data_IF_754971741189
#
_entry.id   IF_754971741189
#
_cell.length_a   1.000
_cell.length_b   1.000
_cell.length_c   1.000
_cell.angle_alpha   90.00
_cell.angle_beta   90.00
_cell.angle_gamma   90.00
#
_symmetry.space_group_name_H-M   'P 1'
#
loop_
_entity.id
_entity.type
_entity.pdbx_description
1 polymer ?
#
# COMPACT_ATOMS: atom_id res chain seq x y z
N UNK A 1 -49.30 8.89 37.16
CA UNK A 1 -48.38 8.51 37.97
C UNK A 1 -46.95 9.44 36.99
N UNK A 2 -46.29 10.56 37.86
CA UNK A 2 -45.07 11.43 36.82
C UNK A 2 -43.98 10.49 36.54
N UNK A 3 -44.00 10.01 35.02
CA UNK A 3 -43.17 10.13 34.30
C UNK A 3 -42.14 11.13 34.12
N UNK A 4 -40.95 10.95 35.12
CA UNK A 4 -39.82 11.96 35.06
C UNK A 4 -39.03 11.99 34.36
N UNK A 5 -38.16 12.11 33.15
CA UNK A 5 -37.91 12.48 32.11
C UNK A 5 -36.63 11.98 32.54
N UNK A 6 -35.72 11.08 33.01
CA UNK A 6 -34.83 10.82 33.56
C UNK A 6 -33.93 11.74 32.65
N UNK A 7 -32.74 12.44 33.16
CA UNK A 7 -32.16 13.28 32.73
C UNK A 7 -30.59 13.20 31.99
N UNK A 8 -29.97 13.54 31.00
CA UNK A 8 -28.35 12.77 31.61
C UNK A 8 -27.62 12.86 32.35
N UNK A 9 -27.02 12.24 33.53
CA UNK A 9 -26.34 12.20 34.53
C UNK A 9 -24.92 13.53 34.26
N UNK A 10 -24.56 14.16 33.37
CA UNK A 10 -23.35 14.62 32.89
C UNK A 10 -23.87 16.15 32.88
N UNK A 11 -24.69 16.34 32.51
CA UNK A 11 -25.12 18.01 31.41
C UNK A 11 -26.03 18.28 32.63
N UNK A 12 -27.39 17.41 32.82
CA UNK A 12 -28.16 17.53 34.06
C UNK A 12 -29.69 18.59 32.59
N UNK A 13 -28.92 18.60 31.57
CA UNK A 13 -30.10 19.64 30.63
C UNK A 13 -30.49 18.92 29.78
N UNK A 14 -30.57 17.71 29.53
CA UNK A 14 -31.43 16.90 28.40
C UNK A 14 -31.80 15.71 28.38
N UNK A 15 -32.87 15.11 28.11
CA UNK A 15 -32.92 13.91 28.75
C UNK A 15 -31.98 12.60 28.07
N UNK A 16 -31.88 11.59 28.47
CA UNK A 16 -30.98 11.05 27.97
C UNK A 16 -31.03 10.01 26.71
N UNK A 17 -30.04 9.37 26.10
CA UNK A 17 -30.58 8.79 25.07
C UNK A 17 -29.22 8.00 24.84
N UNK A 18 -28.90 7.07 25.77
CA UNK A 18 -27.67 5.98 25.82
C UNK A 18 -27.76 5.66 27.04
N UNK A 19 -27.18 4.35 27.63
CA UNK A 19 -26.54 4.22 28.75
C UNK A 19 -24.99 3.69 28.87
N UNK A 20 -24.27 3.52 29.46
CA UNK A 20 -23.43 3.24 29.58
C UNK A 20 -23.08 2.01 29.71
N UNK A 21 -22.41 0.41 29.19
CA UNK A 21 -22.56 -0.59 29.69
C UNK A 21 -21.66 -1.42 30.71
N UNK A 22 -20.63 -0.27 31.02
CA UNK A 22 -19.80 -0.25 32.01
C UNK A 22 -20.20 -0.43 33.79
N UNK A 23 -20.88 1.53 33.28
CA UNK A 23 -21.52 1.83 34.58
C UNK A 23 -22.72 2.12 34.68
N UNK A 24 -23.46 1.56 33.44
CA UNK A 24 -25.34 2.09 33.30
C UNK A 24 -25.42 3.58 33.85
N UNK A 25 -24.60 4.35 33.11
CA UNK A 25 -24.70 5.60 33.50
C UNK A 25 -25.18 6.58 32.29
N UNK A 26 -26.74 7.00 32.32
CA UNK A 26 -27.23 7.72 31.24
C UNK A 26 -26.68 8.93 30.88
N UNK A 27 -26.37 8.95 29.31
CA UNK A 27 -25.73 10.01 28.78
C UNK A 27 -26.97 10.82 27.40
N UNK A 28 -26.74 12.09 27.00
CA UNK A 28 -27.44 12.56 26.12
C UNK A 28 -26.63 12.35 24.93
N UNK A 29 -25.14 12.31 24.63
CA UNK A 29 -24.28 12.70 23.53
C UNK A 29 -23.16 12.13 23.96
N UNK A 30 -22.17 11.97 22.74
CA UNK A 30 -20.29 11.72 23.12
C UNK A 30 -19.92 12.45 23.69
N UNK A 31 -20.38 14.17 23.87
CA UNK A 31 -19.72 14.77 24.63
C UNK A 31 -19.89 14.80 26.28
N UNK A 32 -20.96 14.16 26.49
CA UNK A 32 -21.45 13.86 27.76
C UNK A 32 -20.58 12.46 28.22
N UNK A 33 -20.50 11.54 27.35
CA UNK A 33 -19.79 10.21 27.28
C UNK A 33 -18.23 10.40 27.78
N UNK A 34 -17.43 11.57 27.05
CA UNK A 34 -16.54 12.12 27.11
C UNK A 34 -16.21 13.26 28.07
N UNK A 35 -16.98 13.24 29.19
CA UNK A 35 -17.07 14.62 30.08
C UNK A 35 -15.86 14.10 31.03
N UNK A 36 -15.62 14.90 32.03
CA UNK A 36 -14.55 14.83 32.85
C UNK A 36 -14.91 13.38 33.74
N UNK A 37 -16.08 13.65 34.08
CA UNK A 37 -17.12 12.95 35.16
C UNK A 37 -17.27 11.76 35.08
N UNK A 38 -16.88 11.38 33.49
CA UNK A 38 -17.27 9.72 32.89
C UNK A 38 -15.67 9.12 32.36
N UNK A 39 -14.68 9.85 32.68
CA UNK A 39 -13.46 9.92 31.75
C UNK A 39 -13.01 8.07 32.39
N UNK A 40 -13.48 7.78 33.20
CA UNK A 40 -12.55 6.59 33.88
C UNK A 40 -12.97 5.49 33.02
N UNK A 41 -14.85 5.36 32.62
CA UNK A 41 -14.97 4.51 31.82
C UNK A 41 -14.90 4.48 30.53
N UNK A 42 -15.08 5.78 30.10
CA UNK A 42 -14.50 5.69 28.68
C UNK A 42 -13.02 5.51 28.34
N UNK A 43 -12.48 5.84 29.22
CA UNK A 43 -10.69 5.44 28.72
C UNK A 43 -10.71 4.01 28.39
N UNK A 44 -11.61 3.21 29.68
CA UNK A 44 -11.05 1.70 30.08
C UNK A 44 -11.88 1.11 28.47
N UNK A 45 -12.85 2.08 28.06
CA UNK A 45 -13.07 1.06 27.30
C UNK A 45 -12.39 1.14 25.68
N UNK A 46 -11.80 2.80 25.31
CA UNK A 46 -11.11 2.74 23.93
C UNK A 46 -9.92 2.28 24.96
N UNK A 47 -9.29 1.83 25.97
CA UNK A 47 -7.55 1.12 26.30
C UNK A 47 -8.46 -0.34 25.93
N UNK A 48 -9.57 -0.75 26.04
CA UNK A 48 -9.89 -2.01 26.08
C UNK A 48 -9.66 -2.62 24.00
N UNK A 49 -10.17 -1.42 23.21
CA UNK A 49 -10.56 -1.53 22.09
C UNK A 49 -9.16 -1.96 21.60
N UNK A 50 -8.38 -0.74 21.58
CA UNK A 50 -7.38 -0.34 21.43
C UNK A 50 -6.20 -2.02 21.41
N UNK A 51 -6.18 -2.23 22.98
CA UNK A 51 -5.58 -3.80 23.37
C UNK A 51 -6.33 -4.98 22.46
N UNK A 52 -7.19 -4.74 22.26
CA UNK A 52 -7.85 -5.86 21.43
C UNK A 52 -7.66 -5.92 20.12
N UNK A 53 -7.61 -4.86 19.21
CA UNK A 53 -7.09 -4.51 18.09
C UNK A 53 -5.26 -5.10 17.67
N UNK A 54 -4.60 -4.38 18.85
CA UNK A 54 -3.37 -4.87 18.89
C UNK A 54 -2.91 -6.56 18.99
N UNK A 55 -3.52 -6.94 20.17
CA UNK A 55 -3.50 -8.57 20.34
C UNK A 55 -4.10 -8.97 19.15
N UNK A 56 -4.63 -8.77 18.02
CA UNK A 56 -5.54 -9.28 16.97
C UNK A 56 -4.25 -8.80 15.86
N UNK A 57 -3.14 -8.07 15.82
CA UNK A 57 -1.86 -7.87 14.94
C UNK A 57 -0.95 -8.35 15.09
N UNK A 58 -0.41 -9.17 16.44
CA UNK A 58 0.98 -9.03 17.22
C UNK A 58 0.94 -10.40 17.31
N UNK A 59 1.83 -11.92 16.45
CA UNK A 59 2.52 -13.17 16.72
C UNK A 59 3.59 -13.01 16.88
N UNK A 60 4.45 -11.64 17.90
CA UNK A 60 6.08 -11.65 17.94
C UNK A 60 6.37 -10.88 18.99
N UNK A 61 7.41 -11.33 19.70
CA UNK A 61 7.97 -10.27 20.93
C UNK A 61 8.50 -9.02 20.90
N UNK A 62 9.00 -8.32 19.64
CA UNK A 62 9.10 -7.62 19.56
C UNK A 62 7.83 -5.97 19.94
N UNK A 63 7.06 -6.47 19.77
CA UNK A 63 5.19 -5.93 19.89
C UNK A 63 5.71 -5.07 21.28
N UNK A 64 6.33 -5.60 22.28
CA UNK A 64 6.06 -4.93 23.71
C UNK A 64 6.76 -3.78 24.30
N UNK A 65 7.48 -3.45 23.28
CA UNK A 65 8.53 -2.34 23.25
C UNK A 65 7.92 -1.24 22.73
N UNK A 66 7.41 -1.64 21.70
CA UNK A 66 6.51 -0.64 20.75
C UNK A 66 5.20 -0.30 21.58
N UNK A 67 4.54 -1.21 22.11
CA UNK A 67 3.32 -1.30 23.32
C UNK A 67 3.77 -0.08 24.15
N UNK A 68 5.20 0.08 25.34
CA UNK A 68 5.50 1.19 25.72
C UNK A 68 5.77 2.61 25.12
N UNK A 69 6.35 2.49 24.25
CA UNK A 69 6.72 3.52 23.63
C UNK A 69 5.00 4.63 23.04
N UNK A 70 4.00 3.91 22.65
CA UNK A 70 2.83 4.04 22.05
C UNK A 70 1.83 4.74 23.45
N UNK A 71 1.82 3.88 24.80
CA UNK A 71 1.53 4.43 25.91
C UNK A 71 1.94 5.69 26.78
N UNK A 72 3.31 5.93 26.16
CA UNK A 72 4.34 7.07 27.19
C UNK A 72 3.94 7.96 26.31
N UNK A 73 3.66 8.15 24.35
CA UNK A 73 3.14 9.03 23.58
C UNK A 73 1.61 9.43 24.57
N UNK A 74 0.52 8.53 24.98
CA UNK A 74 -0.68 9.00 24.91
C UNK A 74 -0.46 9.91 26.26
N UNK A 75 -0.06 9.34 27.14
CA UNK A 75 0.32 9.47 28.72
C UNK A 75 0.63 10.98 28.64
N UNK A 76 1.70 11.04 27.49
CA UNK A 76 2.63 12.15 27.50
C UNK A 76 1.45 13.49 26.89
N UNK A 77 0.72 12.86 25.96
CA UNK A 77 -0.05 14.07 25.58
C UNK A 77 -1.07 14.73 26.30
N UNK A 78 -1.47 13.81 27.45
CA UNK A 78 -2.75 14.30 28.55
C UNK A 78 -2.33 15.23 29.38
N UNK A 79 -1.14 14.77 29.74
CA UNK A 79 -0.15 15.79 31.39
C UNK A 79 -0.05 17.16 30.67
N UNK A 80 0.44 17.20 29.41
CA UNK A 80 0.35 19.01 27.98
C UNK A 80 -1.05 19.18 27.55
N UNK A 81 -2.23 20.05 27.64
CA UNK A 81 -3.23 20.54 27.36
C UNK A 81 -2.93 22.04 27.06
N UNK A 82 -1.51 21.76 26.46
CA UNK A 82 -1.08 23.00 25.63
C UNK A 82 0.04 22.81 24.63
N UNK A 83 -0.33 23.36 23.64
CA UNK A 83 -0.10 22.56 21.95
C UNK A 83 1.83 22.33 21.79
N UNK A 84 1.79 21.37 20.98
CA UNK A 84 2.83 20.82 20.80
C UNK A 84 3.82 22.25 19.93
N UNK A 85 5.17 21.88 20.19
CA UNK A 85 5.68 22.45 19.57
C UNK A 85 7.19 21.65 18.85
N UNK A 86 7.20 21.28 17.17
CA UNK A 86 8.04 20.04 16.84
C UNK A 86 9.72 20.59 17.34
N UNK A 87 10.14 21.19 18.11
CA UNK A 87 11.77 21.59 18.02
C UNK A 87 12.31 21.13 19.22
N UNK A 88 11.30 20.83 20.34
CA UNK A 88 11.75 19.86 21.55
C UNK A 88 12.51 18.24 21.09
N UNK A 89 12.60 17.77 20.23
CA UNK A 89 12.85 16.64 19.81
C UNK A 89 14.52 16.34 19.80
N UNK A 90 15.11 17.87 19.84
CA UNK A 90 16.79 17.06 19.23
C UNK A 90 17.42 17.88 19.96
N UNK A 91 17.23 17.05 21.83
CA UNK A 91 18.69 17.47 22.89
C UNK A 91 17.99 16.56 23.79
N UNK A 92 18.26 15.04 23.93
CA UNK A 92 19.06 14.32 24.84
C UNK A 92 19.64 13.23 24.29
N UNK A 93 21.09 13.40 24.42
CA UNK A 93 21.70 12.74 23.94
C UNK A 93 22.11 11.25 24.96
N UNK A 94 22.43 10.43 24.27
CA UNK A 94 22.66 9.10 24.30
C UNK A 94 24.33 8.63 23.88
N UNK A 95 24.74 9.58 25.25
CA UNK A 95 26.15 8.63 25.55
C UNK A 95 26.76 9.01 26.82
N UNK A 96 26.08 7.97 27.78
CA UNK A 96 26.69 7.41 28.85
C UNK A 96 27.42 6.64 28.97
N UNK A 97 28.56 6.68 28.75
CA UNK A 97 28.92 5.37 29.32
C UNK A 97 29.66 5.13 30.24
N UNK A 98 28.83 3.71 31.00
CA UNK A 98 28.68 3.24 32.68
C UNK A 98 30.06 3.99 32.95
N UNK A 99 30.58 4.57 34.62
CA UNK A 99 31.46 5.21 35.09
C UNK A 99 31.76 3.55 36.20
N UNK A 100 32.76 3.21 35.79
CA UNK A 100 33.68 2.39 36.73
C UNK A 100 34.20 3.35 37.77
N UNK A 101 33.32 3.07 39.25
CA UNK A 101 34.73 4.26 40.12
C UNK A 101 35.84 3.48 40.78
N UNK A 102 36.95 4.64 40.37
CA UNK A 102 37.73 5.46 41.62
C UNK A 102 38.67 4.22 41.97
N UNK A 103 39.63 4.29 42.29
CA UNK A 103 40.55 3.81 43.31
C UNK A 103 41.88 5.30 42.74
N UNK A 104 42.77 5.24 43.90
CA UNK A 104 43.88 6.48 43.89
C UNK A 104 44.91 6.32 43.75
N UNK A 105 46.11 7.12 42.60
CA UNK A 105 47.26 6.76 42.15
C UNK A 105 47.65 8.62 42.27
N UNK A 106 49.30 8.24 42.81
CA UNK A 106 49.58 10.20 43.03
C UNK A 106 51.32 10.21 42.30
N UNK A 107 51.36 11.14 42.17
CA UNK A 107 52.61 11.81 41.69
C UNK A 107 52.80 11.54 40.14
N UNK A 108 53.96 12.07 39.36
CA UNK A 108 54.73 13.61 39.74
C UNK A 108 54.64 13.90 38.38
N UNK A 109 55.70 15.23 38.27
CA UNK A 109 56.00 15.96 36.82
C UNK A 109 57.34 15.83 35.76
N UNK A 110 56.56 15.92 35.01
CA UNK A 110 57.75 16.96 34.62
C UNK A 110 57.36 17.43 33.33
N UNK A 111 57.59 18.90 32.85
CA UNK A 111 57.60 19.55 31.52
C UNK A 111 58.24 18.83 30.09
N UNK A 112 57.62 18.93 29.26
CA UNK A 112 58.31 18.54 28.15
C UNK A 112 57.38 19.19 26.54
N UNK A 113 58.48 20.42 26.47
CA UNK A 113 57.77 21.17 25.02
C UNK A 113 57.46 20.22 23.96
N UNK A 114 56.66 20.02 23.32
CA UNK A 114 56.39 19.82 22.16
C UNK A 114 55.72 20.30 21.21
N UNK A 115 56.27 20.01 20.15
CA UNK A 115 56.53 21.04 18.73
C UNK A 115 55.77 21.32 18.18
N UNK A 116 55.10 22.39 17.51
CA UNK A 116 54.48 23.22 16.36
C UNK A 116 54.43 22.06 15.33
N UNK A 117 53.06 20.90 15.58
CA UNK A 117 53.01 20.24 14.11
C UNK A 117 52.14 21.47 13.38
N UNK A 118 52.49 21.42 11.64
CA UNK A 118 51.59 22.10 11.42
C UNK A 118 50.43 21.79 10.95
N UNK A 119 49.22 22.36 11.08
CA UNK A 119 47.92 22.31 11.08
C UNK A 119 47.86 21.95 9.59
N UNK A 120 47.47 20.41 9.15
CA UNK A 120 46.81 19.98 7.95
C UNK A 120 45.41 19.78 8.04
N UNK A 121 45.47 21.18 7.33
CA UNK A 121 44.27 21.75 7.10
C UNK A 121 43.55 20.61 6.16
N UNK A 122 43.01 19.39 6.57
CA UNK A 122 41.55 18.58 6.44
C UNK A 122 41.11 20.01 6.13
N UNK A 123 40.93 20.37 5.14
CA UNK A 123 39.67 20.64 3.91
C UNK A 123 39.18 19.35 4.07
N UNK A 124 37.80 19.26 4.96
CA UNK A 124 36.82 18.20 4.87
C UNK A 124 36.03 18.95 3.81
N UNK A 125 36.14 18.46 2.91
CA UNK A 125 35.09 18.66 1.48
C UNK A 125 33.64 18.47 1.88
N UNK A 126 32.68 19.45 2.34
CA UNK A 126 32.24 19.71 3.08
C UNK A 126 30.94 19.27 1.75
N UNK A 127 30.30 17.96 1.90
CA UNK A 127 29.97 17.14 0.66
C UNK A 127 28.13 18.58 0.63
N UNK A 128 27.79 19.03 -0.17
CA UNK A 128 26.83 19.90 -0.05
C UNK A 128 25.62 18.84 0.05
N UNK A 129 24.88 19.49 0.67
CA UNK A 129 23.81 18.43 1.44
C UNK A 129 22.87 18.05 -0.04
N UNK A 130 22.27 17.19 -0.14
CA UNK A 130 21.44 16.46 -1.04
C UNK A 130 20.68 16.91 -1.19
N UNK A 131 19.44 17.56 0.05
CA UNK A 131 18.30 18.60 -0.19
C UNK A 131 18.70 19.74 -0.72
N UNK A 132 20.00 20.07 -0.94
CA UNK A 132 19.89 21.72 -1.21
C UNK A 132 20.41 21.56 -2.55
N UNK A 133 20.77 20.89 -2.49
CA UNK A 133 21.26 20.34 -4.65
C UNK A 133 19.69 19.67 -5.53
N UNK A 134 19.09 19.05 -4.39
CA UNK A 134 17.69 19.15 -5.21
C UNK A 134 16.64 20.05 -5.36
N UNK A 135 17.23 21.39 -4.57
CA UNK A 135 16.17 22.10 -4.09
C UNK A 135 15.80 23.02 -5.52
N UNK A 136 14.53 22.86 -6.41
CA UNK A 136 13.97 23.75 -7.07
C UNK A 136 13.84 22.55 -8.44
N UNK A 137 14.21 21.54 -7.93
CA UNK A 137 14.43 20.04 -9.21
C UNK A 137 12.85 19.67 -9.33
N UNK A 138 12.19 19.49 -10.73
CA UNK A 138 10.80 18.58 -10.55
C UNK A 138 11.36 17.02 -10.33
N UNK A 139 11.21 16.86 -9.03
CA UNK A 139 11.39 15.57 -9.08
C UNK A 139 10.27 14.19 -9.56
N UNK A 140 9.86 14.75 -10.79
CA UNK A 140 9.05 13.90 -11.58
C UNK A 140 10.49 13.45 -12.99
N UNK A 141 11.35 14.13 -13.11
CA UNK A 141 12.24 13.97 -13.95
C UNK A 141 13.55 13.66 -13.29
N UNK A 142 13.11 11.97 -13.99
CA UNK A 142 14.11 10.68 -13.26
C UNK A 142 15.55 11.23 -13.64
N UNK A 143 15.36 11.39 -15.16
CA UNK A 143 16.72 11.63 -15.53
C UNK A 143 17.43 12.91 -15.27
N UNK A 144 16.70 13.94 -14.70
CA UNK A 144 17.23 15.35 -14.07
C UNK A 144 17.78 14.85 -12.73
N UNK A 145 16.96 14.39 -11.76
CA UNK A 145 17.74 14.08 -10.60
C UNK A 145 18.64 13.05 -10.53
N UNK A 146 18.56 12.01 -11.49
CA UNK A 146 20.03 10.57 -11.56
C UNK A 146 21.06 11.63 -11.68
N UNK A 147 21.15 13.15 -12.49
CA UNK A 147 22.31 13.44 -13.25
C UNK A 147 22.81 14.74 -11.72
N UNK A 148 21.88 14.92 -11.01
CA UNK A 148 22.56 15.87 -9.83
C UNK A 148 23.20 14.92 -8.71
N UNK A 149 22.52 13.54 -8.59
CA UNK A 149 23.51 12.87 -7.69
C UNK A 149 25.04 12.79 -8.19
N UNK A 150 25.70 12.79 -6.84
CA UNK A 150 27.15 12.08 -6.91
C UNK A 150 27.59 10.65 -7.82
N UNK A 151 28.78 10.71 -7.92
CA UNK A 151 29.06 8.63 -8.36
C UNK A 151 29.16 8.15 -7.03
N UNK A 152 29.19 8.46 -6.30
CA UNK A 152 29.16 7.73 -4.98
C UNK A 152 27.37 7.49 -4.48
N UNK A 153 26.70 8.47 -4.69
CA UNK A 153 25.32 8.10 -4.43
C UNK A 153 24.41 7.57 -5.44
N UNK A 154 25.22 7.46 -7.08
CA UNK A 154 24.66 6.51 -7.80
C UNK A 154 24.91 5.43 -7.68
N UNK A 155 26.38 5.03 -6.91
CA UNK A 155 26.60 3.66 -6.54
C UNK A 155 25.51 3.48 -5.49
N UNK A 156 25.92 4.19 -4.50
CA UNK A 156 24.77 3.28 -3.50
C UNK A 156 23.31 3.00 -3.71
N UNK A 157 22.94 3.89 -4.22
CA UNK A 157 21.41 3.59 -5.95
C UNK A 157 21.78 2.11 -6.60
N UNK A 158 22.28 2.08 -6.94
CA UNK A 158 22.71 1.47 -8.17
C UNK A 158 23.17 -0.06 -6.76
N UNK A 159 23.54 -0.37 -5.54
CA UNK A 159 23.74 -1.40 -4.63
C UNK A 159 22.71 -1.39 -4.24
N UNK A 160 21.81 -0.96 -3.85
CA UNK A 160 20.65 -0.86 -3.02
C UNK A 160 19.70 -1.20 -3.99
N UNK A 161 19.34 -1.37 -5.27
CA UNK A 161 19.20 -2.11 -6.36
C UNK A 161 19.31 -3.55 -6.72
N UNK A 162 20.81 -3.53 -6.79
CA UNK A 162 21.47 -5.05 -7.01
C UNK A 162 20.97 -5.53 -5.03
N UNK A 163 20.80 -5.11 -4.08
CA UNK A 163 20.75 -6.09 -2.91
C UNK A 163 19.39 -6.38 -2.62
N UNK A 164 17.97 -5.61 -3.48
CA UNK A 164 16.73 -5.88 -3.68
C UNK A 164 16.70 -4.89 -1.77
N UNK A 165 17.35 -4.02 -1.44
CA UNK A 165 17.13 -3.75 -0.26
C UNK A 165 16.25 -1.98 -0.44
N UNK A 166 16.37 -1.96 -1.70
CA UNK A 166 15.30 -0.57 -2.55
C UNK A 166 13.81 -0.92 -1.84
N UNK A 167 13.52 -2.13 -2.00
CA UNK A 167 12.11 -2.49 -1.80
C UNK A 167 12.12 -2.35 -0.25
N UNK A 168 12.78 -2.10 0.62
CA UNK A 168 12.11 -1.78 2.29
C UNK A 168 12.08 -0.43 2.30
N UNK A 169 11.96 0.29 0.97
CA UNK A 169 11.80 1.76 1.47
C UNK A 169 10.88 1.93 0.81
N UNK A 170 10.20 1.12 -0.14
CA UNK A 170 8.67 1.19 -0.94
C UNK A 170 7.60 1.37 0.33
N UNK A 171 6.52 1.90 0.47
CA UNK A 171 5.58 1.91 1.77
C UNK A 171 4.87 0.63 1.18
N UNK A 172 4.50 0.08 2.30
CA UNK A 172 3.45 -1.21 2.37
C UNK A 172 2.31 -1.00 1.43
N UNK A 173 2.19 -1.47 0.18
CA UNK A 173 0.53 -1.23 -0.97
C UNK A 173 -0.19 -2.49 -0.24
N UNK A 174 -1.24 -1.91 0.42
CA UNK A 174 -2.66 -2.40 0.77
C UNK A 174 -3.62 -2.08 -0.37
N UNK A 175 -3.99 -3.63 -0.74
CA UNK A 175 -4.68 -3.77 -2.20
C UNK A 175 -6.20 -3.44 -1.39
N UNK A 176 -7.15 -2.76 -2.34
CA UNK A 176 -8.06 -2.38 -2.03
C UNK A 176 -9.16 -3.40 -1.86
N UNK A 177 -8.81 -4.32 -2.42
CA UNK A 177 -10.09 -5.27 -1.86
C UNK A 177 -9.61 -6.80 -0.35
N UNK A 178 -8.64 -5.80 -0.10
CA UNK A 178 -7.79 -6.36 1.65
C UNK A 178 -8.75 -5.63 2.54
N UNK A 179 -9.94 -4.92 2.56
CA UNK A 179 -10.26 -4.39 3.79
C UNK A 179 -10.49 -5.36 5.29
N UNK A 180 -10.31 -4.88 6.26
CA UNK A 180 -10.58 -5.56 7.35
C UNK A 180 -12.48 -5.67 7.41
N UNK A 181 -12.63 -6.90 7.36
CA UNK A 181 -14.12 -7.21 8.19
C UNK A 181 -14.42 -5.92 9.09
N UNK A 182 -15.29 -5.26 9.00
CA UNK A 182 -16.47 -4.48 10.07
C UNK A 182 -15.22 -3.22 10.67
N UNK A 183 -14.19 -2.67 10.20
CA UNK A 183 -14.28 -1.39 11.11
C UNK A 183 -15.34 -0.92 11.41
N UNK A 184 -15.52 -1.05 12.89
CA UNK A 184 -16.78 -0.38 13.43
C UNK A 184 -16.29 0.97 13.54
N UNK A 185 -15.37 1.51 13.56
CA UNK A 185 -15.33 2.95 14.05
C UNK A 185 -15.66 3.75 12.32
N UNK A 186 -16.80 5.03 13.21
CA UNK A 186 -17.16 5.84 12.12
C UNK A 186 -16.12 7.16 12.57
N UNK A 187 -15.20 7.28 11.75
CA UNK A 187 -14.13 8.69 11.97
C UNK A 187 -15.88 9.56 11.41
N UNK A 188 -16.09 10.54 12.39
CA UNK A 188 -17.56 11.41 12.20
C UNK A 188 -16.16 12.90 11.46
N UNK A 189 -16.77 13.07 10.84
CA UNK A 189 -16.25 14.74 10.26
C UNK A 189 -16.39 15.33 11.35
N UNK A 190 -15.52 16.91 11.39
CA UNK A 190 -15.34 17.69 12.00
C UNK A 190 -16.34 18.84 11.08
N UNK A 191 -17.32 19.67 11.06
CA UNK A 191 -18.86 19.92 10.79
C UNK A 191 -17.87 21.33 9.70
N UNK A 192 -17.74 20.78 8.29
CA UNK A 192 -17.57 22.13 7.34
C UNK A 192 -16.48 20.69 6.35
N UNK A 193 -16.08 19.28 6.68
CA UNK A 193 -15.37 18.26 6.22
C UNK A 193 -16.36 17.89 5.49
N UNK A 194 -15.97 17.61 3.75
CA UNK A 194 -16.88 16.59 2.85
C UNK A 194 -16.33 15.04 3.81
N UNK A 195 -17.18 14.45 4.13
CA UNK A 195 -16.81 12.83 3.88
C UNK A 195 -15.32 12.33 3.24
N UNK A 196 -14.47 12.41 3.45
CA UNK A 196 -13.14 11.69 2.67
C UNK A 196 -14.13 10.11 2.77
N UNK A 197 -14.76 10.08 1.92
CA UNK A 197 -14.64 8.04 1.99
C UNK A 197 -13.25 7.49 1.13
N UNK A 198 -12.76 7.13 1.88
CA UNK A 198 -11.30 6.45 1.43
C UNK A 198 -11.50 5.40 1.36
N UNK A 199 -12.51 5.46 -0.30
CA UNK A 199 -12.62 4.57 -1.34
C UNK A 199 -11.73 4.16 -1.92
N UNK A 200 -10.19 3.33 -1.66
CA UNK A 200 -9.54 2.83 -2.91
C UNK A 200 -9.96 2.16 -3.45
N UNK A 201 -11.16 1.47 -3.94
CA UNK A 201 -11.79 0.89 -4.89
C UNK A 201 -12.30 0.96 -5.58
N UNK A 202 -11.30 0.73 -6.94
CA UNK A 202 -11.99 1.13 -8.44
C UNK A 202 -12.96 1.66 -8.78
N UNK A 203 -13.98 2.64 -9.46
CA UNK A 203 -15.37 3.17 -9.32
C UNK A 203 -15.78 2.07 -10.92
N UNK A 204 -17.25 1.63 -10.03
CA UNK A 204 -17.51 0.48 -11.04
C UNK A 204 -18.02 1.20 -12.30
N UNK A 205 -17.96 0.47 -13.44
CA UNK A 205 -17.99 1.02 -14.87
C UNK A 205 -19.92 1.16 -14.83
N UNK A 206 -20.48 2.64 -15.05
CA UNK A 206 -21.83 2.75 -15.22
C UNK A 206 -22.88 2.05 -16.01
N UNK A 207 -22.43 2.19 -17.27
CA UNK A 207 -23.38 1.64 -18.40
C UNK A 207 -23.04 -0.05 -18.61
N UNK A 208 -22.79 -0.88 -17.68
CA UNK A 208 -23.27 -1.82 -18.08
C UNK A 208 -24.10 -2.89 -18.87
N UNK A 209 -24.17 -3.07 -20.11
CA UNK A 209 -25.11 -3.69 -20.69
C UNK A 209 -25.64 -5.01 -20.25
N UNK A 210 -27.31 -5.21 -20.11
CA UNK A 210 -27.51 -6.18 -19.55
C UNK A 210 -27.33 -7.48 -20.46
N UNK A 211 -26.94 -8.79 -20.25
CA UNK A 211 -26.51 -9.65 -20.20
C UNK A 211 -27.01 -10.43 -21.10
N UNK A 212 -28.76 -10.59 -21.05
CA UNK A 212 -29.64 -11.04 -21.87
C UNK A 212 -29.62 -10.35 -23.23
N UNK A 213 -29.42 -9.14 -23.39
CA UNK A 213 -29.15 -8.37 -24.98
C UNK A 213 -28.27 -8.76 -25.72
N UNK A 214 -26.89 -9.30 -24.98
CA UNK A 214 -25.72 -9.76 -25.33
C UNK A 214 -25.45 -11.53 -25.96
N UNK A 215 -26.40 -12.09 -24.44
CA UNK A 215 -26.05 -13.30 -25.11
C UNK A 215 -27.40 -13.81 -24.35
N UNK A 216 -28.36 -14.72 -25.82
CA UNK A 216 -29.27 -15.28 -25.28
C UNK A 216 -29.33 -16.73 -24.69
N UNK A 217 -27.97 -17.55 -24.59
CA UNK A 217 -27.96 -18.71 -24.49
C UNK A 217 -27.54 -18.66 -23.11
N UNK A 218 -27.58 -20.00 -22.39
CA UNK A 218 -27.17 -20.05 -21.13
C UNK A 218 -25.62 -19.83 -21.10
N UNK A 219 -24.66 -19.18 -20.25
CA UNK A 219 -22.99 -18.99 -20.11
C UNK A 219 -23.06 -20.01 -19.83
N UNK A 220 -21.50 -20.97 -20.45
CA UNK A 220 -20.78 -21.53 -19.87
C UNK A 220 -20.08 -21.74 -18.72
N UNK A 221 -19.96 -22.72 -17.99
CA UNK A 221 -19.32 -22.73 -16.52
C UNK A 221 -17.95 -21.76 -16.70
N UNK A 222 -17.73 -22.99 -17.74
CA UNK A 222 -15.60 -22.17 -17.22
C UNK A 222 -15.45 -20.52 -17.56
N UNK A 223 -16.67 -19.97 -17.83
CA UNK A 223 -16.40 -18.22 -17.47
C UNK A 223 -16.39 -17.68 -16.23
N UNK A 224 -17.00 -18.90 -15.47
CA UNK A 224 -16.28 -17.94 -13.82
C UNK A 224 -15.14 -18.46 -13.50
N UNK A 225 -14.59 -19.70 -14.12
CA UNK A 225 -13.29 -20.13 -13.39
C UNK A 225 -11.71 -19.48 -14.42
N UNK A 226 -12.69 -18.81 -15.77
CA UNK A 226 -11.67 -17.81 -16.55
C UNK A 226 -11.65 -16.60 -15.99
N UNK A 227 -12.71 -16.14 -14.86
CA UNK A 227 -12.89 -14.84 -14.18
C UNK A 227 -11.48 -14.70 -12.91
N UNK A 228 -11.22 -16.35 -12.14
CA UNK A 228 -10.32 -16.66 -11.57
C UNK A 228 -9.08 -16.15 -12.39
N UNK A 229 -8.92 -16.68 -13.40
CA UNK A 229 -8.02 -16.87 -13.85
C UNK A 229 -7.56 -15.23 -13.89
N UNK A 230 -8.45 -14.59 -15.01
CA UNK A 230 -8.35 -13.10 -15.19
C UNK A 230 -7.94 -11.97 -13.62
N UNK A 231 -8.63 -12.42 -12.51
CA UNK A 231 -8.67 -11.96 -11.19
C UNK A 231 -7.39 -12.01 -10.71
N UNK A 232 -7.01 -13.08 -10.58
CA UNK A 232 -5.06 -13.42 -10.21
C UNK A 232 -4.69 -12.95 -10.84
N UNK A 233 -4.71 -12.62 -12.65
CA UNK A 233 -3.63 -11.70 -13.23
C UNK A 233 -3.56 -10.31 -12.30
N UNK A 234 -4.93 -9.81 -12.46
CA UNK A 234 -5.14 -8.47 -12.14
C UNK A 234 -4.56 -8.01 -10.71
N UNK A 235 -4.52 -9.27 -9.70
CA UNK A 235 -3.80 -8.76 -8.43
C UNK A 235 -2.30 -8.77 -8.36
N UNK A 236 -1.60 -9.67 -9.30
CA UNK A 236 -0.26 -9.06 -9.38
C UNK A 236 -0.10 -8.18 -9.99
N UNK A 237 -0.59 -7.47 -11.17
CA UNK A 237 -0.33 -6.57 -11.74
C UNK A 237 -0.71 -5.68 -10.63
N UNK A 238 -1.98 -5.25 -9.93
CA UNK A 238 -2.16 -3.77 -9.19
C UNK A 238 -1.05 -3.75 -7.89
N UNK A 239 -0.57 -5.12 -7.41
CA UNK A 239 0.53 -5.20 -6.31
C UNK A 239 1.99 -5.12 -6.56
N UNK A 240 2.00 -4.81 -8.40
CA UNK A 240 3.43 -4.75 -8.92
C UNK A 240 3.72 -3.10 -9.00
N UNK A 241 2.64 -2.66 -9.64
CA UNK A 241 2.64 -1.27 -9.54
C UNK A 241 2.32 -0.66 -8.13
N UNK A 242 1.56 -1.30 -7.08
CA UNK A 242 1.77 -0.81 -5.84
C UNK A 242 -0.06 0.17 -5.67
N UNK A 243 -1.09 -0.47 -7.19
CA UNK A 243 -2.22 0.98 -7.38
C UNK A 243 -2.19 1.10 -8.04
N UNK A 244 -0.87 1.94 -8.60
CA UNK A 244 -0.71 2.56 -9.74
C UNK A 244 -0.31 2.53 -11.12
N UNK A 245 -0.90 0.98 -11.59
CA UNK A 245 -0.45 0.27 -12.55
C UNK A 245 -1.39 1.83 -14.17
N UNK A 246 -2.22 2.28 -13.69
CA UNK A 246 -2.77 3.53 -15.07
C UNK A 246 -1.73 4.08 -15.31
N UNK A 247 -0.56 4.44 -14.41
CA UNK A 247 0.45 5.57 -14.53
C UNK A 247 1.35 5.46 -16.21
N UNK A 248 1.63 3.50 -15.93
CA UNK A 248 1.84 2.47 -17.15
C UNK A 248 0.92 1.53 -17.65
N UNK A 249 -0.23 2.27 -17.85
CA UNK A 249 -0.63 1.42 -18.70
C UNK A 249 -0.71 0.68 -19.76
N UNK A 250 0.52 1.42 -20.58
CA UNK A 250 0.65 0.06 -22.08
C UNK A 250 1.35 -0.91 -21.30
N UNK A 251 2.36 -1.16 -20.53
CA UNK A 251 3.06 -1.89 -20.12
C UNK A 251 2.73 -3.21 -18.92
N UNK A 252 1.30 -2.16 -17.97
CA UNK A 252 0.56 -2.78 -17.00
C UNK A 252 -0.91 -3.81 -17.75
N UNK A 253 -0.98 -3.28 -19.04
CA UNK A 253 -1.85 -4.12 -19.94
C UNK A 253 -0.90 -5.23 -20.70
N UNK A 254 0.10 -5.38 -20.97
CA UNK A 254 1.41 -6.56 -21.67
C UNK A 254 1.56 -7.19 -20.65
N UNK A 255 1.69 -6.91 -19.00
CA UNK A 255 1.70 -7.85 -17.93
C UNK A 255 0.76 -8.37 -17.83
N UNK A 256 -0.40 -7.63 -17.39
CA UNK A 256 -2.08 -8.56 -17.65
C UNK A 256 -2.34 -9.49 -18.30
N UNK A 257 -1.99 -8.92 -19.61
CA UNK A 257 -2.13 -9.98 -20.72
C UNK A 257 -1.14 -11.21 -20.61
N UNK A 258 0.00 -11.08 -20.42
CA UNK A 258 1.22 -12.52 -20.30
C UNK A 258 0.66 -13.18 -19.24
N UNK A 259 0.51 -12.60 -18.08
CA UNK A 259 -0.26 -13.31 -16.61
C UNK A 259 -1.35 -13.79 -16.96
N UNK A 260 -2.34 -13.89 -18.11
CA UNK A 260 -3.66 -14.35 -17.86
C UNK A 260 -3.68 -15.25 -19.26
N UNK A 261 -3.27 -16.38 -18.98
CA UNK A 261 -3.59 -17.38 -19.96
C UNK A 261 -5.36 -17.32 -20.82
N UNK A 262 -5.92 -16.91 -20.10
CA UNK A 262 -7.28 -16.36 -20.42
C UNK A 262 -6.99 -15.36 -21.43
N UNK A 263 -6.40 -14.12 -21.23
CA UNK A 263 -6.12 -13.21 -21.84
C UNK A 263 -5.52 -13.30 -23.59
N UNK A 264 -4.33 -13.88 -23.39
CA UNK A 264 -3.44 -14.13 -23.63
C UNK A 264 -3.88 -15.58 -25.01
N UNK A 265 -4.15 -16.76 -24.83
CA UNK A 265 -4.53 -17.80 -25.28
C UNK A 265 -6.30 -17.94 -25.82
N UNK A 266 -6.94 -17.54 -24.85
CA UNK A 266 -8.12 -18.18 -24.80
C UNK A 266 -8.48 -18.95 -24.15
N UNK A 267 -7.57 -19.61 -23.75
CA UNK A 267 -7.69 -20.40 -22.49
C UNK A 267 -9.17 -20.79 -21.75
N UNK A 268 -9.61 -21.76 -21.44
CA UNK A 268 -10.90 -22.39 -20.74
C UNK A 268 -10.54 -22.70 -19.76
N UNK A 269 -11.25 -22.77 -18.29
CA UNK A 269 -11.06 -23.33 -17.34
C UNK A 269 -11.89 -24.19 -16.61
N UNK A 270 -11.91 -25.11 -15.74
CA UNK A 270 -12.97 -25.91 -14.77
C UNK A 270 -12.23 -25.55 -13.73
N UNK A 271 -11.60 -25.38 -13.07
CA UNK A 271 -11.75 -25.44 -11.96
C UNK A 271 -10.72 -24.02 -11.66
N UNK A 272 -10.55 -23.70 -10.06
CA UNK A 272 -10.17 -22.17 -9.49
C UNK A 272 -9.03 -22.01 -9.58
N UNK A 273 -8.45 -23.67 -8.73
CA UNK A 273 -7.34 -23.92 -8.52
C UNK A 273 -6.43 -23.67 -9.39
N UNK A 274 -6.45 -24.60 -10.72
CA UNK A 274 -5.82 -24.86 -12.16
C UNK A 274 -5.52 -23.10 -12.42
N UNK A 275 -7.21 -22.48 -12.54
CA UNK A 275 -6.91 -21.43 -12.87
C UNK A 275 -5.71 -19.66 -12.47
N UNK A 276 -5.69 -20.06 -11.06
CA UNK A 276 -4.66 -19.47 -10.31
C UNK A 276 -3.26 -19.91 -10.52
N UNK A 277 -3.09 -21.02 -10.08
CA UNK A 277 -1.74 -21.91 -10.60
C UNK A 277 -1.16 -21.62 -12.15
N UNK A 278 -1.63 -21.53 -13.02
CA UNK A 278 -1.23 -20.66 -14.32
C UNK A 278 -1.70 -19.45 -14.55
N UNK A 279 -2.12 -18.87 -13.76
CA UNK A 279 -1.09 -17.20 -13.29
C UNK A 279 0.10 -16.95 -12.80
N UNK A 280 0.38 -18.34 -11.25
CA UNK A 280 1.03 -18.67 -10.67
C UNK A 280 3.10 -18.75 -11.53
N UNK A 281 2.64 -19.83 -12.67
CA UNK A 281 3.49 -20.31 -13.66
C UNK A 281 3.78 -19.17 -14.24
N UNK A 282 3.05 -18.87 -14.91
CA UNK A 282 3.12 -16.89 -16.04
C UNK A 282 4.17 -16.36 -15.28
N UNK A 283 3.70 -15.74 -13.90
CA UNK A 283 4.60 -15.07 -13.29
C UNK A 283 6.44 -15.40 -12.97
N UNK A 284 5.98 -16.92 -12.59
CA UNK A 284 7.90 -17.55 -12.39
C UNK A 284 8.24 -17.17 -13.59
N UNK A 285 7.50 -17.66 -14.83
CA UNK A 285 8.19 -17.95 -15.93
C UNK A 285 8.80 -16.72 -16.82
N UNK A 286 7.57 -15.47 -16.53
CA UNK A 286 7.48 -14.40 -17.81
C UNK A 286 8.75 -14.09 -17.34
N UNK A 287 10.05 -13.44 -18.06
CA UNK A 287 11.14 -12.79 -17.61
C UNK A 287 11.36 -11.29 -16.90
N UNK A 288 10.05 -11.33 -16.26
CA UNK A 288 10.56 -10.16 -14.65
C UNK A 288 10.48 -10.60 -13.25
N UNK A 289 10.92 -11.55 -13.61
CA UNK A 289 11.33 -12.61 -12.18
C UNK A 289 13.14 -12.25 -12.69
N UNK A 290 14.12 -12.73 -11.80
CA UNK A 290 15.19 -12.47 -11.77
C UNK A 290 15.87 -12.67 -13.15
N UNK A 291 15.63 -13.35 -13.98
CA UNK A 291 15.93 -13.74 -15.21
C UNK A 291 16.13 -12.84 -16.24
N UNK A 292 14.96 -11.89 -16.21
CA UNK A 292 15.27 -10.68 -17.31
C UNK A 292 15.67 -9.12 -16.44
N UNK A 293 16.31 -9.09 -15.45
CA UNK A 293 16.91 -8.29 -14.40
C UNK A 293 18.33 -8.70 -14.50
N UNK A 294 18.94 -10.21 -15.04
CA UNK A 294 19.87 -10.59 -15.16
C UNK A 294 21.01 -10.44 -16.29
N UNK A 295 19.54 -9.92 -17.53
CA UNK A 295 20.69 -8.85 -18.51
C UNK A 295 21.50 -7.49 -17.78
N UNK A 296 21.30 -7.55 -16.09
CA UNK A 296 21.93 -6.86 -15.51
C UNK A 296 22.69 -7.67 -14.22
N UNK A 297 23.66 -8.56 -14.08
CA UNK A 297 24.56 -9.52 -13.52
C UNK A 297 24.04 -9.61 -12.15
N UNK A 298 23.51 -10.55 -11.42
CA UNK A 298 23.65 -10.62 -10.48
C UNK A 298 22.73 -11.93 -9.97
N UNK A 299 23.50 -13.39 -10.29
CA UNK A 299 22.94 -14.52 -9.30
C UNK A 299 22.62 -14.31 -7.70
N UNK A 300 20.71 -14.08 -7.58
CA UNK A 300 20.49 -13.70 -6.27
C UNK A 300 19.52 -14.43 -6.33
N UNK A 301 18.83 -15.72 -5.34
CA UNK A 301 17.46 -16.66 -5.00
C UNK A 301 16.11 -15.61 -5.92
N UNK A 302 15.86 -15.83 -6.68
CA UNK A 302 14.53 -15.09 -7.28
C UNK A 302 13.71 -14.27 -6.41
N UNK A 303 13.04 -13.44 -6.12
CA UNK A 303 11.73 -12.56 -5.84
C UNK A 303 11.46 -12.53 -6.80
N UNK A 304 10.32 -12.95 -7.18
CA UNK A 304 9.21 -12.78 -8.23
C UNK A 304 8.61 -11.31 -7.43
N UNK A 305 9.00 -10.63 -8.43
CA UNK A 305 8.10 -9.15 -8.36
C UNK A 305 6.88 -9.11 -8.75
N UNK A 306 6.35 -10.10 -9.02
CA UNK A 306 4.70 -10.19 -9.67
C UNK A 306 3.93 -10.95 -8.62
N UNK A 307 4.72 -11.88 -8.01
CA UNK A 307 3.56 -12.79 -6.84
C UNK A 307 5.21 -12.72 -5.43
N UNK A 308 4.45 -12.41 -4.22
CA UNK A 308 4.83 -12.39 -3.34
C UNK A 308 5.27 -13.94 -2.51
N UNK A 309 4.15 -14.63 -2.46
CA UNK A 309 4.02 -15.82 -2.21
C UNK A 309 2.84 -16.62 -3.05
N UNK A 310 2.81 -17.92 -2.97
CA UNK A 310 1.67 -18.53 -3.81
C UNK A 310 0.09 -18.85 -2.81
N UNK A 311 0.36 -18.14 -1.05
CA UNK A 311 -0.57 -18.31 -0.79
C UNK A 311 -1.69 -16.58 -0.80
N UNK A 312 -0.55 -15.97 -0.82
CA UNK A 312 -0.27 -13.97 -0.97
C UNK A 312 -1.49 -14.69 -2.35
N UNK A 313 -0.96 -14.48 -3.14
CA UNK A 313 -2.49 -14.66 -4.59
C UNK A 313 -3.28 -15.66 -4.43
N UNK A 314 -3.74 -16.29 -3.95
CA UNK A 314 -4.49 -16.96 -3.58
C UNK A 314 -5.51 -16.29 -2.92
N UNK A 315 -5.00 -16.33 -1.52
CA UNK A 315 -5.59 -14.90 -1.15
C UNK A 315 -6.58 -13.96 -2.04
N UNK A 316 -5.61 -13.07 -2.47
CA UNK A 316 -6.13 -11.68 -3.01
C UNK A 316 -6.87 -12.73 -4.36
N UNK A 317 -6.95 -13.19 -4.90
CA UNK A 317 -8.06 -14.13 -5.84
C UNK A 317 -9.44 -14.15 -5.24
N UNK A 318 -9.46 -14.95 -4.25
CA UNK A 318 -10.82 -15.12 -3.08
C UNK A 318 -11.06 -14.06 -2.75
N UNK A 319 -10.56 -12.76 -2.51
CA UNK A 319 -11.22 -11.44 -1.82
C UNK A 319 -11.88 -11.20 -3.33
N UNK A 320 -10.97 -10.76 -3.86
CA UNK A 320 -11.50 -10.64 -5.84
C UNK A 320 -12.91 -10.88 -5.68
N UNK A 321 -12.59 -12.28 -5.89
CA UNK A 321 -14.03 -13.29 -6.46
C UNK A 321 -14.90 -13.13 -5.63
N UNK A 322 -14.53 -13.11 -3.81
CA UNK A 322 -15.88 -12.72 -2.89
C UNK A 322 -16.98 -12.57 -3.04
N UNK A 323 -17.15 -10.76 -4.01
CA UNK A 323 -18.19 -10.24 -3.88
C UNK A 323 -18.54 -9.91 -5.00
N UNK A 324 -19.81 -9.38 -5.86
CA UNK A 324 -19.85 -8.78 -7.07
C UNK A 324 -19.48 -7.91 -7.01
N UNK A 325 -19.41 -6.61 -6.04
CA UNK A 325 -18.48 -5.64 -6.09
C UNK A 325 -17.08 -5.76 -6.59
N UNK A 326 -16.52 -6.41 -6.16
CA UNK A 326 -15.15 -6.64 -5.94
C UNK A 326 -14.90 -7.07 -7.34
N UNK A 327 -15.71 -8.03 -8.27
CA UNK A 327 -15.78 -8.05 -8.99
C UNK A 327 -15.89 -7.28 -10.51
N UNK A 328 -17.12 -6.89 -10.08
CA UNK A 328 -17.25 -5.71 -10.99
C UNK A 328 -16.00 -4.29 -10.97
N UNK A 329 -15.56 -3.60 -10.01
CA UNK A 329 -14.91 -3.11 -9.63
C UNK A 329 -13.24 -3.35 -10.61
N UNK A 330 -12.46 -5.02 -10.08
CA UNK A 330 -11.94 -4.97 -10.76
C UNK A 330 -11.79 -5.14 -12.35
N UNK A 331 -12.81 -5.85 -12.67
CA UNK A 331 -12.68 -5.25 -14.28
C UNK A 331 -13.40 -4.05 -14.65
N UNK A 332 -13.90 -3.13 -14.18
CA UNK A 332 -13.91 -2.22 -14.06
C UNK A 332 -12.82 -1.29 -14.52
N UNK A 333 -11.88 -1.28 -14.04
CA UNK A 333 -10.35 -1.00 -13.28
C UNK A 333 -9.76 -1.47 -14.81
N UNK A 334 -9.39 -2.68 -15.12
CA UNK A 334 -8.84 -3.34 -16.08
C UNK A 334 -9.64 -3.02 -17.97
N UNK A 335 -10.70 -2.38 -17.72
CA UNK A 335 -11.68 -1.93 -18.90
C UNK A 335 -11.01 -0.38 -19.00
N UNK A 336 -10.83 0.10 -18.03
CA UNK A 336 -10.18 1.39 -18.09
C UNK A 336 -8.74 1.80 -18.43
N UNK A 337 -8.15 0.63 -18.07
CA UNK A 337 -6.41 0.41 -18.64
C UNK A 337 -6.56 0.07 -19.70
N UNK A 338 -6.99 -0.99 -20.12
CA UNK A 338 -7.32 -1.23 -21.72
C UNK A 338 -7.31 -0.04 -22.53
N UNK A 339 -8.64 0.63 -22.35
CA UNK A 339 -9.10 1.99 -23.16
C UNK A 339 -7.62 3.46 -22.95
N UNK A 340 -7.42 2.91 -21.96
CA UNK A 340 -6.21 4.19 -21.97
C UNK A 340 -4.82 3.45 -22.87
N UNK A 341 -4.52 2.33 -22.31
CA UNK A 341 -3.46 1.60 -23.63
C UNK A 341 -3.61 1.72 -24.79
N UNK A 342 -4.92 1.39 -25.41
CA UNK A 342 -5.64 1.88 -26.64
C UNK A 342 -5.57 3.26 -27.12
N UNK A 343 -5.56 4.05 -26.10
CA UNK A 343 -5.39 5.60 -27.05
C UNK A 343 -4.02 5.97 -26.79
N UNK A 344 -3.36 5.37 -26.25
CA UNK A 344 -1.55 5.74 -26.04
C UNK A 344 -0.88 5.32 -27.41
N UNK A 345 -1.25 3.72 -27.59
CA UNK A 345 -1.00 2.64 -29.02
C UNK A 345 -1.42 3.75 -30.30
N UNK A 346 -3.05 4.44 -30.28
CA UNK A 346 -3.09 5.45 -31.21
C UNK A 346 -2.31 6.81 -31.70
N UNK A 347 -1.54 7.13 -30.35
CA UNK A 347 -0.51 8.30 -30.68
C UNK A 347 1.07 8.37 -30.58
N UNK A 348 1.66 7.11 -30.09
CA UNK A 348 3.08 6.41 -30.33
C UNK A 348 3.17 5.86 -31.79
N UNK A 349 2.02 5.63 -32.60
CA UNK A 349 2.20 5.43 -34.26
C UNK A 349 2.87 6.61 -34.83
N UNK A 350 3.35 7.76 -34.24
CA UNK A 350 3.74 9.01 -34.50
C UNK A 350 5.24 9.29 -34.31
N UNK A 351 5.93 9.23 -33.33
CA UNK A 351 7.27 8.91 -33.29
C UNK A 351 7.70 7.69 -32.09
N UNK A 352 8.86 7.30 -32.11
CA UNK A 352 9.54 5.75 -31.45
C UNK A 352 9.27 4.66 -31.20
N UNK A 353 8.27 4.06 -32.24
CA UNK A 353 8.03 2.31 -32.32
C UNK A 353 9.12 1.66 -32.59
N UNK A 354 10.54 2.40 -32.91
CA UNK A 354 11.45 1.03 -32.99
C UNK A 354 12.37 0.55 -31.53
N UNK A 355 12.82 1.41 -30.64
CA UNK A 355 13.56 0.96 -29.86
C UNK A 355 12.49 0.17 -28.42
N UNK A 356 11.62 0.90 -28.11
CA UNK A 356 10.31 -0.04 -26.95
C UNK A 356 10.23 -1.48 -27.20
N UNK A 357 10.08 -1.74 -29.23
CA UNK A 357 10.09 -2.67 -29.50
C UNK A 357 11.11 -3.90 -29.17
N UNK A 358 12.23 -3.48 -29.23
CA UNK A 358 13.29 -4.30 -28.47
C UNK A 358 13.71 -4.67 -27.51
N UNK A 359 12.79 -3.78 -26.89
CA UNK A 359 12.67 -4.13 -24.90
C UNK A 359 11.69 -4.61 -24.38
N UNK A 360 10.16 -4.60 -25.58
CA UNK A 360 9.21 -5.93 -24.92
C UNK A 360 9.41 -7.10 -25.52
N UNK A 361 10.16 -7.23 -26.81
CA UNK A 361 11.04 -8.49 -27.24
C UNK A 361 11.34 -9.32 -26.18
N UNK A 362 13.03 -8.44 -25.98
CA UNK A 362 13.77 -9.27 -24.97
C UNK A 362 13.40 -9.48 -23.51
N UNK A 363 12.13 -8.68 -23.08
CA UNK A 363 11.58 -9.49 -21.70
C UNK A 363 10.41 -10.20 -21.85
N UNK A 364 10.10 -10.95 -22.69
CA UNK A 364 9.45 -12.17 -23.32
C UNK A 364 7.87 -11.16 -23.37
N UNK A 365 7.38 -10.12 -23.44
CA UNK A 365 6.42 -9.28 -23.27
C UNK A 365 5.48 -9.62 -24.41
N UNK A 366 3.92 -9.86 -24.92
CA UNK A 366 3.25 -9.76 -25.90
C UNK A 366 3.47 -8.36 -26.57
N UNK A 367 3.76 -8.24 -27.72
CA UNK A 367 2.89 -6.90 -28.36
C UNK A 367 2.30 -6.80 -28.67
N UNK A 368 1.21 -5.83 -28.14
CA UNK A 368 -0.04 -5.61 -28.07
C UNK A 368 -0.86 -4.82 -29.32
N UNK A 369 -1.10 -5.10 -30.30
CA UNK A 369 -1.87 -4.24 -31.47
C UNK A 369 -2.85 -3.63 -30.64
N UNK A 370 -2.96 -2.56 -31.71
CA UNK A 370 -5.07 -1.90 -31.15
C UNK A 370 -5.88 -2.80 -31.38
N UNK A 371 -5.68 -3.66 -32.29
CA UNK A 371 -6.86 -4.61 -32.61
C UNK A 371 -7.05 -5.49 -31.71
N UNK A 372 -5.63 -6.26 -30.86
CA UNK A 372 -6.00 -7.20 -29.98
C UNK A 372 -6.70 -6.48 -28.88
N UNK A 373 -6.13 -5.33 -28.12
CA UNK A 373 -6.48 -4.39 -27.03
C UNK A 373 -7.63 -4.20 -27.49
N UNK A 374 -8.60 -3.85 -28.72
CA UNK A 374 -9.40 -3.62 -28.93
C UNK A 374 -10.91 -4.86 -28.77
N UNK A 375 -10.19 -5.95 -29.04
CA UNK A 375 -11.02 -7.32 -28.78
C UNK A 375 -10.94 -7.55 -27.28
N UNK A 376 -9.69 -7.38 -26.60
CA UNK A 376 -9.51 -7.66 -25.18
C UNK A 376 -10.80 -7.04 -24.40
N UNK A 377 -10.81 -5.26 -24.86
CA UNK A 377 -11.80 -4.59 -24.09
C UNK A 377 -13.11 -5.30 -24.32
N UNK A 378 -13.49 -5.38 -25.45
CA UNK A 378 -14.81 -6.07 -25.73
C UNK A 378 -15.39 -7.50 -24.78
N UNK A 379 -14.33 -8.10 -24.67
CA UNK A 379 -13.98 -9.29 -23.89
C UNK A 379 -14.62 -8.76 -22.07
N UNK A 380 -13.63 -8.02 -21.88
CA UNK A 380 -14.07 -7.27 -20.63
C UNK A 380 -15.59 -7.01 -20.63
N UNK A 381 -15.90 -6.46 -21.63
CA UNK A 381 -17.12 -5.41 -21.33
C UNK A 381 -18.22 -6.83 -21.47
N UNK A 382 -17.92 -8.01 -21.95
CA UNK A 382 -18.79 -9.09 -21.83
C UNK A 382 -18.81 -9.66 -20.37
N UNK A 383 -17.56 -9.89 -19.81
CA UNK A 383 -17.33 -10.37 -18.49
C UNK A 383 -18.18 -9.54 -17.47
N UNK A 384 -18.14 -8.04 -17.58
CA UNK A 384 -18.72 -7.33 -16.63
C UNK A 384 -20.24 -7.19 -16.61
N UNK A 385 -20.60 -7.63 -17.85
CA UNK A 385 -22.10 -8.07 -18.12
C UNK A 385 -22.22 -9.14 -17.66
N UNK A 386 -21.91 -10.48 -17.82
CA UNK A 386 -21.81 -11.39 -17.06
C UNK A 386 -21.98 -11.48 -16.06
N UNK A 387 -20.72 -10.89 -14.76
CA UNK A 387 -20.95 -10.78 -13.63
C UNK A 387 -22.34 -9.92 -13.18
N UNK A 388 -22.94 -8.99 -13.91
CA UNK A 388 -23.73 -7.93 -13.15
C UNK A 388 -24.83 -8.38 -13.18
N UNK A 389 -25.02 -9.76 -13.90
CA UNK A 389 -25.91 -10.44 -13.46
C UNK A 389 -26.35 -11.28 -12.31
N UNK A 390 -25.13 -11.56 -12.34
CA UNK A 390 -25.36 -12.70 -10.52
C UNK A 390 -26.25 -11.92 -9.68
N UNK A 391 -26.93 -12.58 -8.85
CA UNK A 391 -28.06 -12.42 -8.02
C UNK A 391 -27.11 -12.16 -6.81
N UNK A 392 -27.54 -10.72 -6.05
CA UNK A 392 -27.17 -9.94 -4.70
C UNK A 392 -27.99 -11.11 -3.68
N UNK A 393 -27.42 -11.78 -3.08
CA UNK A 393 -27.81 -13.10 -2.42
C UNK A 393 -27.93 -11.91 -1.21
#
# INVERSE_FOLDING_TARGET
MSEDEEKCHFCHAVPFKYSCPKCNALYCSVACYKSQTHLKCSEEFYKSCIQDELAGATTAPESQEEMRKIYDILKRMRETDAGFNPKDFDADGLDNPLGSDNEEGQEDGDEEELGDDPEQDFEEEVEEDIAARLKGIDINDADEVWSRLTEEEQGEFQKLIASGDIMKLMPDYKPWWGKAKNSKIVEIPAPGEAKKTDDSTPEIHENIAKFSDICQKTPSPCLHYNLWNILSAYACVARYYAGEHRTNASEAVAHLVNLSATLKYGTNFEDAEDAIISVEMEAITTGNGPVGAAAVGSAGVGTNFFVESREQLKLDARQLMATRDHKLAALSDILRLLQQSKALISRKASQEAGFQKLFALASGSVELTRSKVSQLAKKIEFLLSYVKREEVL
#
